data_IF_172351133924
#
_entry.id   IF_172351133924
#
_cell.length_a   1.000
_cell.length_b   1.000
_cell.length_c   1.000
_cell.angle_alpha   90.00
_cell.angle_beta   90.00
_cell.angle_gamma   90.00
#
_symmetry.space_group_name_H-M   'P 1'
#
loop_
_entity.id
_entity.type
_entity.pdbx_description
1 polymer ?
#
# COMPACT_ATOMS: atom_id res chain seq x y z
N UNK A 1 11.63 -1.81 -10.82
CA UNK A 1 11.52 -1.73 -9.66
C UNK A 1 10.12 -2.11 -8.85
N UNK A 2 10.23 -3.07 -8.02
CA UNK A 2 9.03 -3.85 -7.33
C UNK A 2 8.41 -2.90 -6.08
N UNK A 3 7.17 -2.50 -6.16
CA UNK A 3 7.01 -1.69 -4.95
C UNK A 3 5.88 -2.48 -4.65
N UNK A 4 5.85 -2.65 -3.18
CA UNK A 4 3.94 -2.78 -2.29
C UNK A 4 3.42 -2.46 -2.79
N UNK A 5 2.20 -3.34 -3.37
CA UNK A 5 0.84 -2.75 -4.02
C UNK A 5 -0.04 -2.87 -2.50
N UNK A 6 -1.26 -1.94 -2.12
CA UNK A 6 -2.18 -2.31 -1.42
C UNK A 6 -3.56 -2.82 -2.36
N UNK A 7 -3.21 -3.94 -2.32
CA UNK A 7 -4.53 -4.98 -3.38
C UNK A 7 -4.91 -5.12 -2.50
N UNK A 8 -6.87 -5.18 -3.32
CA UNK A 8 -8.25 -6.03 -2.59
C UNK A 8 -8.92 -6.77 -3.08
N UNK A 9 -8.66 -8.31 -1.66
CA UNK A 9 -8.99 -9.78 -2.25
C UNK A 9 -10.28 -9.44 -2.94
N UNK A 10 -10.36 -9.95 -3.86
CA UNK A 10 -11.71 -10.28 -5.04
C UNK A 10 -12.43 -12.02 -4.63
N UNK A 11 -11.75 -12.47 -4.85
CA UNK A 11 -11.78 -13.61 -4.69
C UNK A 11 -10.65 -15.08 -4.31
N UNK A 12 -10.83 -15.83 -2.96
CA UNK A 12 -9.55 -16.79 -2.89
C UNK A 12 -9.98 -17.97 -2.49
N UNK A 13 -9.34 -19.04 -2.25
CA UNK A 13 -9.63 -20.53 -2.12
C UNK A 13 -8.46 -20.90 -0.96
N UNK A 14 -7.77 -19.66 -0.15
CA UNK A 14 -6.98 -19.83 0.92
C UNK A 14 -5.93 -20.03 0.97
N UNK A 15 -5.59 -20.58 -0.38
CA UNK A 15 -3.62 -20.26 -0.50
C UNK A 15 -3.42 -19.71 -1.30
N UNK A 16 -4.01 -18.92 -2.63
CA UNK A 16 -4.41 -18.13 -3.86
C UNK A 16 -5.68 -17.55 -3.64
N UNK A 17 -5.42 -15.91 -4.16
CA UNK A 17 -6.62 -15.22 -4.07
C UNK A 17 -5.98 -14.71 -4.91
N UNK A 18 -7.04 -13.57 -6.29
CA UNK A 18 -7.36 -12.53 -6.94
C UNK A 18 -7.51 -11.67 -6.67
N UNK A 19 -6.75 -10.53 -6.33
CA UNK A 19 -6.63 -8.98 -6.12
C UNK A 19 -6.38 -8.35 -6.90
N UNK A 20 -6.79 -7.53 -6.64
CA UNK A 20 -7.02 -5.76 -7.36
C UNK A 20 -6.33 -4.33 -7.05
N UNK A 21 -5.99 -3.76 -7.60
CA UNK A 21 -5.53 -2.06 -7.26
C UNK A 21 -5.41 -1.79 -8.66
N UNK A 22 -6.54 -0.65 -8.93
CA UNK A 22 -6.59 0.46 -9.72
C UNK A 22 -6.97 -0.56 -11.45
N UNK A 23 -7.85 -0.94 -10.69
CA UNK A 23 -8.35 -1.94 -12.32
C UNK A 23 -7.44 -3.09 -13.06
N UNK A 24 -5.96 -2.81 -12.25
CA UNK A 24 -4.93 -4.42 -12.42
C UNK A 24 -5.23 -5.21 -11.48
N UNK A 25 -5.78 -6.65 -11.89
CA UNK A 25 -5.65 -8.01 -11.19
C UNK A 25 -4.64 -8.40 -11.50
N UNK A 26 -4.07 -9.27 -10.14
CA UNK A 26 -3.30 -10.13 -9.73
C UNK A 26 -3.48 -11.80 -9.26
N UNK A 27 -2.82 -12.75 -9.22
CA UNK A 27 -2.94 -14.13 -8.77
C UNK A 27 -1.64 -13.80 -7.88
N UNK A 28 -2.40 -13.74 -6.26
CA UNK A 28 -1.43 -13.37 -5.58
C UNK A 28 -1.28 -14.90 -4.05
N UNK A 29 -0.43 -15.18 -3.81
CA UNK A 29 0.19 -16.17 -3.13
C UNK A 29 -0.30 -15.81 -1.80
N UNK A 30 -1.22 -16.57 -0.80
CA UNK A 30 -2.10 -16.03 0.75
C UNK A 30 -1.14 -16.94 1.33
N UNK A 31 -0.52 -17.42 1.25
CA UNK A 31 0.65 -18.76 2.51
C UNK A 31 1.36 -18.09 3.27
N UNK A 32 1.59 -16.71 3.42
CA UNK A 32 2.22 -15.70 4.75
C UNK A 32 0.91 -15.36 5.98
N UNK A 33 -0.16 -15.61 5.16
CA UNK A 33 -1.36 -15.12 5.80
C UNK A 33 -2.36 -16.26 6.32
N UNK A 34 -2.58 -15.76 7.38
CA UNK A 34 -3.99 -16.49 8.22
C UNK A 34 -5.37 -16.54 7.51
N UNK A 35 -5.40 -17.05 6.33
CA UNK A 35 -6.33 -17.06 5.68
C UNK A 35 -7.73 -16.07 5.55
N UNK A 36 -7.19 -14.76 4.88
CA UNK A 36 -7.63 -13.31 4.81
C UNK A 36 -9.17 -13.07 3.69
N UNK A 37 -10.04 -12.83 4.56
CA UNK A 37 -11.15 -12.97 3.80
C UNK A 37 -11.20 -12.32 2.13
N UNK A 38 -12.37 -12.54 1.86
CA UNK A 38 -12.62 -11.18 0.57
C UNK A 38 -13.10 -10.07 0.87
N UNK A 39 -12.86 -9.10 0.42
CA UNK A 39 -12.74 -7.44 0.53
C UNK A 39 -11.49 -7.28 1.53
N UNK A 40 -10.92 -8.32 1.55
CA UNK A 40 -9.41 -7.50 2.67
C UNK A 40 -8.51 -7.23 2.33
N UNK A 41 -7.37 -5.55 2.36
CA UNK A 41 -6.97 -5.35 1.88
C UNK A 41 -5.14 -5.97 2.54
N UNK A 42 -4.63 -6.33 0.81
CA UNK A 42 -3.09 -6.67 1.55
C UNK A 42 -2.02 -5.83 0.70
N UNK A 43 -1.05 -6.15 1.51
CA UNK A 43 0.19 -5.40 0.78
C UNK A 43 0.82 -6.57 -0.12
N UNK A 44 0.92 -6.30 -1.37
CA UNK A 44 1.17 -7.39 -2.62
C UNK A 44 3.05 -6.53 -2.84
N UNK A 45 3.88 -8.08 -2.72
CA UNK A 45 4.75 -7.65 -3.34
C UNK A 45 5.55 -9.11 -3.76
N UNK A 46 6.01 -9.28 -5.16
CA UNK A 46 6.43 -10.18 -6.07
C UNK A 46 4.95 -11.35 -6.33
N UNK A 47 3.64 -10.88 -6.42
CA UNK A 47 2.45 -11.93 -6.14
C UNK A 47 2.66 -12.28 -4.99
N UNK A 48 3.22 -11.82 -4.21
CA UNK A 48 2.62 -12.46 -2.48
C UNK A 48 2.31 -11.48 -1.64
N UNK A 49 1.24 -12.39 -0.62
CA UNK A 49 0.64 -11.17 0.22
C UNK A 49 1.59 -11.45 1.39
N UNK A 50 1.97 -9.82 2.24
CA UNK A 50 2.91 -10.30 2.85
C UNK A 50 2.27 -9.95 4.47
N UNK A 51 1.31 -9.14 4.38
CA UNK A 51 0.80 -8.56 5.74
C UNK A 51 -0.78 -8.05 5.13
N UNK A 52 -1.80 -7.79 6.15
CA UNK A 52 -2.93 -7.16 5.85
C UNK A 52 -2.91 -5.62 6.22
N UNK A 53 -3.51 -5.10 5.69
CA UNK A 53 -3.65 -3.65 5.85
C UNK A 53 -4.85 -3.14 6.03
N UNK A 54 -4.80 -2.36 7.37
CA UNK A 54 -6.19 -1.32 7.29
C UNK A 54 -6.29 -0.59 6.27
N UNK A 55 -8.01 0.06 6.05
CA UNK A 55 -8.22 0.49 4.90
C UNK A 55 -7.75 2.24 5.09
N UNK A 56 -7.32 2.51 6.14
CA UNK A 56 -5.97 3.94 5.76
C UNK A 56 -4.89 3.70 5.54
N UNK A 57 -3.78 2.77 5.83
CA UNK A 57 -2.95 2.70 5.56
C UNK A 57 -2.65 1.62 3.92
N UNK A 58 -3.78 1.12 3.40
CA UNK A 58 -3.88 0.63 1.86
C UNK A 58 -4.71 2.30 1.27
N UNK A 59 -5.00 2.92 1.81
CA UNK A 59 -5.27 4.67 1.28
C UNK A 59 -4.01 5.03 0.56
N UNK A 60 -3.39 5.86 2.25
CA UNK A 60 -2.24 6.15 2.02
C UNK A 60 -0.98 5.51 1.29
N UNK A 61 -0.93 4.53 1.36
CA UNK A 61 0.04 3.36 0.60
C UNK A 61 -0.74 4.13 -0.96
N UNK A 62 -1.60 3.76 -1.43
CA UNK A 62 -2.31 4.24 -2.60
C UNK A 62 -1.74 5.67 -3.29
N UNK A 63 -1.96 6.57 -2.33
CA UNK A 63 -2.26 7.79 -2.75
C UNK A 63 -0.22 8.17 -2.88
N UNK A 64 0.25 7.87 -1.69
CA UNK A 64 2.21 7.54 -1.83
C UNK A 64 2.48 6.76 -3.24
N UNK A 65 1.48 6.20 -3.98
CA UNK A 65 1.92 5.93 -5.16
C UNK A 65 1.64 6.67 -6.44
N UNK A 66 0.37 7.53 -5.87
CA UNK A 66 -0.05 8.03 -7.58
C UNK A 66 0.97 9.61 -7.39
N UNK A 67 1.42 9.72 -5.86
CA UNK A 67 2.55 10.87 -5.78
C UNK A 67 3.25 10.71 -6.59
N UNK A 68 4.03 9.39 -6.18
CA UNK A 68 5.45 8.80 -7.09
C UNK A 68 4.96 8.99 -8.75
N UNK A 69 3.65 8.53 -9.33
CA UNK A 69 3.43 8.76 -10.75
C UNK A 69 3.72 10.80 -10.84
N UNK A 70 3.20 11.32 -10.37
CA UNK A 70 2.67 12.52 -10.80
C UNK A 70 4.47 13.70 -10.58
N UNK A 71 5.29 12.99 -9.46
CA UNK A 71 6.13 13.56 -9.73
C UNK A 71 7.09 12.94 -10.93
N UNK A 72 7.27 11.77 -11.16
CA UNK A 72 7.67 11.10 -12.20
C UNK A 72 7.41 12.07 -13.51
N UNK A 73 5.82 11.95 -13.84
CA UNK A 73 5.32 13.16 -14.84
C UNK A 73 5.91 14.97 -14.77
N UNK A 74 6.54 15.10 -13.72
CA UNK A 74 6.74 16.27 -13.31
C UNK A 74 5.62 17.47 -12.86
N UNK A 75 4.61 16.59 -12.14
CA UNK A 75 3.52 17.37 -12.20
C UNK A 75 3.82 17.41 -10.27
N UNK A 76 2.70 18.88 -10.00
CA UNK A 76 2.43 18.84 -8.29
C UNK A 76 2.21 17.45 -7.54
N UNK A 77 2.36 16.75 -6.78
CA UNK A 77 2.41 15.70 -5.80
C UNK A 77 2.21 15.89 -4.17
N UNK A 78 1.96 16.85 -4.10
CA UNK A 78 2.22 17.48 -2.72
C UNK A 78 0.76 16.97 -1.98
N UNK A 79 -0.89 17.18 -3.33
CA UNK A 79 -1.80 16.59 -2.67
C UNK A 79 -1.74 15.27 -2.03
N UNK A 80 -0.85 14.37 -2.24
CA UNK A 80 -0.87 12.74 -1.84
C UNK A 80 -0.16 12.68 -1.19
N UNK A 81 0.47 13.55 -0.18
CA UNK A 81 1.14 13.51 1.16
C UNK A 81 0.75 14.86 1.78
N UNK A 82 -0.59 15.51 1.96
CA UNK A 82 -1.32 16.44 2.93
C UNK A 82 -0.99 16.17 4.14
N UNK A 83 -0.72 14.80 4.63
CA UNK A 83 -0.64 14.67 6.12
C UNK A 83 0.77 14.87 6.46
N UNK A 84 1.89 14.70 5.20
CA UNK A 84 3.07 15.11 5.89
C UNK A 84 3.45 16.57 5.23
N UNK A 85 2.73 17.63 5.11
CA UNK A 85 3.12 19.05 4.02
C UNK A 85 2.58 20.04 5.11
N UNK A 86 1.73 19.77 5.65
CA UNK A 86 0.71 20.53 6.28
C UNK A 86 1.32 20.58 7.98
N UNK A 87 2.47 19.74 8.22
CA UNK A 87 3.17 19.59 9.66
C UNK A 87 4.67 19.75 9.72
N UNK A 88 5.26 20.41 10.52
CA UNK A 88 6.81 20.74 10.69
C UNK A 88 6.79 19.28 11.30
N UNK A 89 8.28 18.32 10.16
CA UNK A 89 9.01 17.46 10.44
C UNK A 89 9.19 17.45 11.56
N UNK A 90 9.05 16.16 12.68
CA UNK A 90 9.27 15.53 13.85
C UNK A 90 10.61 14.44 14.12
N UNK A 91 11.59 15.12 14.43
CA UNK A 91 12.65 14.01 14.60
C UNK A 91 12.28 13.10 15.43
N UNK A 92 12.70 11.77 15.37
CA UNK A 92 12.72 10.33 15.84
C UNK A 92 12.97 10.76 17.51
N UNK A 93 12.94 10.35 18.42
CA UNK A 93 13.12 10.27 19.84
C UNK A 93 14.66 10.48 20.20
N UNK A 94 15.28 9.53 19.57
CA UNK A 94 16.87 9.29 19.01
C UNK A 94 17.58 10.41 18.41
N UNK A 95 16.94 10.93 17.65
CA UNK A 95 17.38 12.19 17.20
C UNK A 95 17.13 13.89 17.58
N UNK A 96 16.45 13.63 18.80
CA UNK A 96 16.21 14.88 19.37
C UNK A 96 17.49 15.18 19.97
N UNK A 97 17.97 16.83 19.92
CA UNK A 97 18.61 17.24 21.29
C UNK A 97 17.46 17.53 22.46
N UNK A 98 18.29 17.21 23.63
CA UNK A 98 17.33 17.79 24.69
C UNK A 98 17.03 18.98 25.04
#
# INVERSE_FOLDING_TARGET
MCLGLPMTIVETDGTSALCEFRGGQRRVSMLLLSNPPVGAHVLVYIDTAIRLLDEEEARLIGAAIDGLGAALDGEDCDRFFADLIDREPQLPAHLRSE
#
